data_IF_140350276600
#
_entry.id   IF_140350276600
#
_cell.length_a   1.000
_cell.length_b   1.000
_cell.length_c   1.000
_cell.angle_alpha   90.00
_cell.angle_beta   90.00
_cell.angle_gamma   90.00
#
_symmetry.space_group_name_H-M   'P 1'
#
loop_
_entity.id
_entity.type
_entity.pdbx_description
1 polymer ?
#
# COMPACT_ATOMS: atom_id res chain seq x y z
N UNK A 1 -15.79 -3.58 8.37
CA UNK A 1 -14.67 -3.24 7.36
C UNK A 1 -14.89 -2.12 7.80
N UNK A 2 -14.24 -1.13 7.98
CA UNK A 2 -13.86 0.06 8.60
C UNK A 2 -13.43 1.38 7.44
N UNK A 3 -14.79 2.24 7.00
CA UNK A 3 -14.28 2.81 6.13
C UNK A 3 -13.60 3.21 5.76
N UNK A 4 -12.77 3.33 4.42
CA UNK A 4 -11.19 3.47 3.44
C UNK A 4 -11.94 5.25 3.23
N UNK A 5 -10.85 5.93 4.13
CA UNK A 5 -11.25 7.55 3.79
C UNK A 5 -9.92 8.10 3.21
N UNK A 6 -10.06 8.54 2.02
CA UNK A 6 -8.58 9.73 0.99
C UNK A 6 -8.74 10.58 1.86
N UNK A 7 -7.76 11.63 2.45
CA UNK A 7 -7.76 12.46 3.28
C UNK A 7 -6.74 13.24 2.13
N UNK A 8 -6.05 13.36 1.07
CA UNK A 8 -5.33 13.60 0.09
C UNK A 8 -4.05 13.05 -0.38
N UNK A 9 -3.42 13.96 -0.44
CA UNK A 9 -1.79 13.64 -0.68
C UNK A 9 -1.05 13.94 0.29
N UNK A 10 0.09 13.31 0.59
CA UNK A 10 1.00 13.45 2.27
C UNK A 10 2.50 13.49 1.64
N UNK A 11 3.18 14.14 1.50
CA UNK A 11 4.39 14.42 1.79
C UNK A 11 5.44 13.84 2.44
N UNK A 12 6.22 13.06 2.49
CA UNK A 12 6.87 12.80 4.16
C UNK A 12 8.48 12.24 3.53
N UNK A 13 9.94 13.42 3.77
CA UNK A 13 10.91 13.14 3.43
C UNK A 13 10.96 12.98 1.71
N UNK A 14 10.30 14.15 1.18
CA UNK A 14 10.53 13.58 -0.54
C UNK A 14 9.71 12.73 -0.84
N UNK A 15 9.04 11.90 -0.10
CA UNK A 15 8.18 10.62 -0.65
C UNK A 15 6.50 11.31 -0.82
N UNK A 16 5.90 11.30 -2.04
CA UNK A 16 4.56 11.80 -2.18
C UNK A 16 3.35 10.82 -2.52
N UNK A 17 2.29 10.46 -1.47
CA UNK A 17 1.90 9.45 -2.10
C UNK A 17 0.71 9.57 -0.93
N UNK A 18 -0.82 8.90 -1.17
CA UNK A 18 -2.20 9.37 -1.01
C UNK A 18 -1.87 8.75 1.24
N UNK A 19 -2.58 9.91 1.55
CA UNK A 19 -2.73 9.44 3.15
C UNK A 19 -4.12 8.85 3.17
N UNK A 20 -4.24 7.41 3.49
CA UNK A 20 -5.47 6.61 3.36
C UNK A 20 -5.47 6.38 4.75
N UNK A 21 -7.06 6.50 5.42
CA UNK A 21 -7.45 6.35 6.81
C UNK A 21 -8.24 4.79 6.84
N UNK A 22 -7.82 4.01 7.38
CA UNK A 22 -9.70 2.95 7.62
C UNK A 22 -8.68 1.39 7.27
N UNK A 23 -9.57 0.73 6.72
CA UNK A 23 -9.33 -0.53 6.05
C UNK A 23 -8.65 -1.68 6.79
N UNK A 24 -7.99 -0.95 7.69
CA UNK A 24 -7.10 -2.15 8.79
C UNK A 24 -7.75 -1.83 10.59
N UNK A 25 -8.37 -0.71 10.55
CA UNK A 25 -8.90 -0.57 12.07
C UNK A 25 -9.53 1.08 11.77
N UNK A 26 -10.10 1.70 12.47
CA UNK A 26 -10.49 2.90 12.95
C UNK A 26 -9.68 3.93 12.81
N UNK A 27 -9.19 5.18 12.14
CA UNK A 27 -8.41 6.19 12.13
C UNK A 27 -6.44 5.38 11.69
N UNK A 28 -6.47 3.99 11.61
CA UNK A 28 -5.62 3.35 11.22
C UNK A 28 -5.11 3.20 9.96
N UNK A 29 -4.10 3.94 9.58
CA UNK A 29 -3.32 4.39 8.44
C UNK A 29 -2.80 3.13 7.21
N UNK A 30 -3.19 3.29 5.79
CA UNK A 30 -2.68 2.21 4.98
C UNK A 30 -1.95 2.81 4.45
N UNK A 31 -1.23 2.38 3.46
CA UNK A 31 -0.70 3.12 1.86
C UNK A 31 -0.79 1.68 0.99
N UNK A 32 -0.80 2.18 -0.40
CA UNK A 32 -1.03 1.79 -1.98
C UNK A 32 0.21 1.40 -2.23
N UNK A 33 0.00 0.34 -2.44
CA UNK A 33 1.52 -1.08 -2.82
C UNK A 33 1.97 -0.67 -4.26
N UNK A 34 0.90 0.32 -5.47
CA UNK A 34 1.77 1.07 -6.46
C UNK A 34 2.97 2.35 -5.88
N UNK A 35 2.29 2.93 -4.78
CA UNK A 35 2.86 4.17 -4.11
C UNK A 35 4.17 3.87 -3.52
N UNK A 36 4.23 2.27 -2.86
CA UNK A 36 5.22 1.31 -2.62
C UNK A 36 6.59 1.31 -3.56
N UNK A 37 5.80 0.75 -4.80
CA UNK A 37 6.62 0.56 -6.15
C UNK A 37 7.34 1.69 -6.43
N UNK A 38 6.59 2.64 -6.85
CA UNK A 38 7.44 3.67 -7.09
C UNK A 38 8.08 4.09 -6.07
N UNK A 39 8.05 4.53 -4.81
CA UNK A 39 9.38 5.08 -3.72
C UNK A 39 10.53 3.93 -4.02
N UNK A 40 10.05 2.71 -4.24
CA UNK A 40 11.12 1.14 -4.40
C UNK A 40 11.63 1.33 -5.40
N UNK A 41 11.40 2.34 -6.53
CA UNK A 41 11.60 2.31 -7.82
C UNK A 41 11.53 0.67 -8.43
N UNK A 42 10.77 -0.08 -8.23
CA UNK A 42 10.10 -1.13 -8.86
C UNK A 42 9.05 -1.32 -9.32
N UNK A 43 8.82 -2.26 -10.76
CA UNK A 43 7.40 -2.10 -11.33
C UNK A 43 6.35 -2.63 -10.36
N UNK A 44 5.43 -1.65 -10.69
CA UNK A 44 3.99 -2.45 -9.45
C UNK A 44 3.58 -3.69 -9.52
N UNK A 45 3.51 -3.91 -10.95
CA UNK A 45 3.37 -5.57 -11.65
C UNK A 45 4.14 -6.89 -10.61
N UNK A 46 5.36 -6.68 -10.46
CA UNK A 46 6.35 -6.57 -9.81
C UNK A 46 6.41 -7.04 -8.38
N UNK A 47 5.79 -6.03 -7.52
CA UNK A 47 4.96 -6.23 -6.37
C UNK A 47 4.27 -6.77 -5.80
N UNK A 48 3.35 -6.95 -6.94
CA UNK A 48 2.17 -7.72 -6.85
C UNK A 48 2.51 -9.16 -6.94
N UNK A 49 3.12 -9.79 -7.92
CA UNK A 49 3.64 -10.68 -8.36
C UNK A 49 4.04 -11.51 -6.57
N UNK A 50 5.58 -10.68 -6.52
CA UNK A 50 5.95 -10.93 -4.81
C UNK A 50 4.84 -11.37 -3.74
N UNK A 51 4.09 -10.36 -3.66
CA UNK A 51 3.17 -10.32 -2.68
C UNK A 51 2.19 -11.47 -2.90
N UNK A 52 1.96 -12.06 -4.19
CA UNK A 52 0.87 -13.06 -4.17
C UNK A 52 2.09 -14.41 -4.16
N UNK A 53 3.02 -14.77 -4.62
CA UNK A 53 3.99 -15.49 -4.37
C UNK A 53 4.32 -15.82 -2.94
N UNK A 54 4.14 -14.66 -1.97
CA UNK A 54 4.42 -14.89 -0.85
C UNK A 54 3.11 -14.78 0.17
N UNK A 55 1.63 -15.42 -0.18
CA UNK A 55 0.14 -14.41 0.46
C UNK A 55 0.08 -15.29 1.44
N UNK A 56 0.88 -16.26 1.89
CA UNK A 56 0.47 -17.00 2.78
C UNK A 56 1.25 -16.25 4.10
N UNK A 57 1.98 -15.34 3.94
CA UNK A 57 2.86 -14.75 5.12
C UNK A 57 1.86 -13.44 5.49
N UNK A 58 0.72 -13.17 4.58
CA UNK A 58 -0.18 -11.78 4.87
C UNK A 58 -1.03 -12.05 5.25
N UNK A 59 -1.79 -11.89 6.38
CA UNK A 59 -3.65 -11.80 6.73
C UNK A 59 -4.05 -11.07 6.25
N UNK A 60 -5.36 -11.26 5.68
CA UNK A 60 -6.08 -10.62 5.29
C UNK A 60 -6.40 -9.41 6.49
N UNK A 61 -7.59 -8.30 6.30
CA UNK A 61 -7.90 -7.47 6.68
C UNK A 61 -6.84 -6.88 7.81
N UNK A 62 -5.65 -7.23 7.98
CA UNK A 62 -4.93 -7.28 9.16
C UNK A 62 -3.75 -6.43 8.78
N UNK A 63 -3.02 -7.05 7.43
CA UNK A 63 -1.36 -6.90 6.78
C UNK A 63 -2.34 -6.79 5.42
N UNK A 64 -2.55 -6.82 4.69
CA UNK A 64 -3.34 -6.65 3.42
C UNK A 64 -4.30 -6.55 3.23
N UNK A 65 -4.95 -5.41 2.08
CA UNK A 65 -6.11 -5.95 1.18
C UNK A 65 -6.44 -5.39 0.00
N UNK A 66 -7.07 -6.74 -0.55
CA UNK A 66 -7.36 -6.15 -2.19
C UNK A 66 -8.86 -5.00 -2.51
N UNK A 67 -8.03 -3.58 -3.09
CA UNK A 67 -9.30 -2.98 -3.34
C UNK A 67 -10.17 -3.34 -3.95
N UNK A 68 -9.54 -4.15 -5.12
CA UNK A 68 -10.33 -4.48 -6.41
C UNK A 68 -11.01 -4.96 -6.28
N UNK A 69 -10.64 -6.27 -5.58
CA UNK A 69 -11.55 -7.33 -4.76
C UNK A 69 -12.81 -7.30 -4.63
N UNK A 70 -12.39 -5.88 -3.81
CA UNK A 70 -13.69 -5.44 -2.38
C UNK A 70 -14.59 -4.57 -3.06
N UNK A 71 -14.76 -4.59 -4.18
CA UNK A 71 -15.92 -3.47 -5.07
C UNK A 71 -15.34 -1.85 -4.84
N UNK A 72 -14.00 -1.31 -4.24
CA UNK A 72 -13.54 0.17 -4.33
C UNK A 72 -13.32 0.36 -5.33
N UNK A 73 -13.94 0.14 -6.93
CA UNK A 73 -13.01 0.86 -8.27
C UNK A 73 -13.46 2.18 -7.93
N UNK A 74 -13.99 2.84 -7.62
CA UNK A 74 -14.24 4.29 -7.38
C UNK A 74 -12.77 4.75 -6.65
N UNK A 75 -12.58 4.06 -5.51
CA UNK A 75 -11.32 4.58 -4.89
C UNK A 75 -10.11 4.42 -5.53
N UNK A 76 -9.86 3.19 -6.19
CA UNK A 76 -8.77 2.96 -7.46
C UNK A 76 -8.36 4.46 -8.17
N UNK A 77 -9.80 5.05 -8.49
CA UNK A 77 -9.25 6.44 -9.77
C UNK A 77 -8.98 7.31 -8.70
N UNK A 78 -9.38 7.73 -7.22
CA UNK A 78 -9.26 8.73 -6.39
C UNK A 78 -7.61 8.69 -5.67
N UNK A 79 -7.08 7.16 -5.78
CA UNK A 79 -6.14 6.88 -5.29
C UNK A 79 -5.04 7.15 -7.12
N UNK A 80 -5.35 7.62 -8.13
CA UNK A 80 -4.58 8.35 -9.01
C UNK A 80 -4.44 7.09 -9.81
N UNK A 81 -5.42 6.00 -9.48
CA UNK A 81 -4.67 4.58 -10.82
C UNK A 81 -5.79 5.12 -11.82
N UNK A 82 -5.82 4.96 -13.17
CA UNK A 82 -6.25 4.97 -14.29
C UNK A 82 -7.08 3.68 -14.45
N UNK A 83 -7.95 4.00 -15.24
CA UNK A 83 -9.25 2.74 -14.98
C UNK A 83 -8.44 1.76 -15.86
N UNK A 84 -7.68 2.12 -17.26
CA UNK A 84 -7.02 1.08 -17.67
C UNK A 84 -6.14 0.13 -16.51
N UNK A 85 -4.88 0.80 -16.06
CA UNK A 85 -4.63 0.29 -15.47
C UNK A 85 -5.18 -0.92 -14.00
N UNK A 86 -6.22 -0.06 -13.48
CA UNK A 86 -7.06 -0.61 -12.35
C UNK A 86 -7.67 -2.24 -12.78
N UNK A 87 -8.03 -2.04 -14.27
CA UNK A 87 -8.63 -3.02 -15.00
C UNK A 87 -8.12 -4.11 -15.30
N UNK A 88 -6.44 -3.72 -15.88
CA UNK A 88 -5.16 -5.16 -16.12
C UNK A 88 -4.99 -5.06 -14.80
N UNK A 89 -5.17 -4.42 -13.70
CA UNK A 89 -4.07 -5.41 -12.31
C UNK A 89 -5.21 -6.07 -12.16
N UNK A 90 -4.40 -7.63 -11.84
CA UNK A 90 -4.85 -8.46 -11.03
C UNK A 90 -5.38 -8.37 -9.89
N UNK A 91 -4.79 -7.75 -8.95
CA UNK A 91 -5.31 -7.15 -7.95
C UNK A 91 -4.45 -5.89 -7.76
N UNK A 92 -5.18 -4.72 -6.80
CA UNK A 92 -5.11 -3.77 -6.48
C UNK A 92 -5.08 -3.68 -4.85
N UNK A 93 -3.63 -4.08 -4.03
CA UNK A 93 -3.54 -3.85 -2.78
C UNK A 93 -3.50 -2.61 -2.27
N UNK A 94 -3.37 -2.20 -0.73
CA UNK A 94 -3.38 -1.67 0.13
C UNK A 94 -3.02 -2.44 1.37
N UNK A 95 -1.60 -1.64 1.75
CA UNK A 95 -1.01 -2.68 3.38
C UNK A 95 -1.49 -1.08 4.63
N UNK A 96 -1.29 -2.45 5.86
CA UNK A 96 -1.07 -1.36 7.41
C UNK A 96 0.33 -1.24 7.14
N UNK A 97 1.00 -1.16 8.16
CA UNK A 97 2.46 -1.10 8.64
C UNK A 97 2.90 -2.39 8.68
N UNK A 98 2.30 -3.12 9.30
CA UNK A 98 2.93 -4.41 9.77
C UNK A 98 2.68 -5.35 8.23
N UNK A 99 1.62 -5.00 7.58
CA UNK A 99 1.91 -5.64 6.27
C UNK A 99 3.07 -4.82 5.20
N UNK A 100 3.26 -3.77 5.23
CA UNK A 100 4.56 -2.82 4.79
C UNK A 100 5.74 -3.95 5.02
N UNK A 101 5.86 -3.73 6.35
CA UNK A 101 6.81 -4.02 7.33
C UNK A 101 7.57 -5.44 6.61
N UNK A 102 6.58 -6.63 6.03
CA UNK A 102 5.88 -8.24 5.95
C UNK A 102 6.57 -8.22 4.26
N UNK A 103 6.09 -6.84 3.42
CA UNK A 103 6.80 -6.53 2.29
C UNK A 103 8.14 -6.31 2.04
N UNK A 104 8.66 -5.46 3.05
CA UNK A 104 10.11 -4.91 2.88
C UNK A 104 10.83 -6.27 2.96
N UNK A 105 10.59 -7.08 3.88
CA UNK A 105 11.42 -8.34 4.10
C UNK A 105 11.34 -9.20 2.73
N UNK A 106 10.77 -8.83 1.91
CA UNK A 106 10.38 -10.05 0.79
C UNK A 106 11.41 -9.08 -0.22
N UNK A 107 11.09 -8.18 -0.15
CA UNK A 107 11.91 -7.14 -1.50
C UNK A 107 13.59 -6.76 -0.94
N UNK A 108 14.06 -7.74 0.26
CA UNK A 108 15.54 -7.62 0.59
C UNK A 108 16.46 -6.55 -0.16
N UNK A 109 15.25 -5.48 -0.20
CA UNK A 109 16.70 -4.28 -0.34
C UNK A 109 16.92 -3.53 0.22
N UNK A 110 18.26 -2.79 0.51
CA UNK A 110 18.88 -2.15 1.64
C UNK A 110 18.70 -0.74 1.56
N UNK A 111 18.10 -0.29 0.41
CA UNK A 111 17.16 0.86 0.45
C UNK A 111 15.93 1.36 1.29
N UNK A 112 15.22 -0.47 1.21
CA UNK A 112 14.36 -0.69 2.18
C UNK A 112 14.20 -0.02 3.19
N UNK A 113 14.91 -0.20 3.93
CA UNK A 113 15.66 0.13 5.72
C UNK A 113 15.26 1.74 6.07
N UNK A 114 16.31 2.28 4.90
CA UNK A 114 16.07 3.90 4.98
C UNK A 114 14.61 4.62 4.86
N UNK A 115 13.63 3.86 3.78
CA UNK A 115 12.46 4.54 3.56
C UNK A 115 11.94 3.94 4.58
N UNK A 116 12.20 2.70 5.50
CA UNK A 116 11.04 2.25 6.49
C UNK A 116 10.66 3.13 7.69
N UNK A 117 12.08 3.58 8.09
CA UNK A 117 12.10 4.35 9.11
C UNK A 117 11.35 5.85 8.92
N UNK A 118 11.62 6.75 7.94
CA UNK A 118 11.04 7.41 8.11
C UNK A 118 9.14 7.50 7.34
N UNK A 119 8.73 6.17 6.60
CA UNK A 119 7.35 6.40 6.73
C UNK A 119 6.57 5.76 7.98
N UNK A 120 7.88 4.85 8.55
CA UNK A 120 7.28 4.51 9.96
C UNK A 120 7.19 5.69 10.92
N UNK A 121 8.09 6.54 11.31
CA UNK A 121 8.11 8.01 12.31
C UNK A 121 7.15 8.53 11.60
N UNK A 122 7.65 9.10 10.23
CA UNK A 122 6.40 10.22 9.58
C UNK A 122 5.32 10.03 8.84
N UNK A 123 4.63 8.79 9.18
CA UNK A 123 3.56 8.26 8.58
C UNK A 123 3.09 7.33 9.30
N UNK A 124 3.25 6.00 9.53
CA UNK A 124 2.29 5.01 10.08
C UNK A 124 1.95 5.26 11.73
N UNK A 125 2.97 6.36 12.80
CA UNK A 125 2.74 6.21 13.65
C UNK A 125 2.44 7.94 14.52
N UNK A 126 2.24 8.61 13.54
CA UNK A 126 1.64 9.95 13.55
C UNK A 126 0.25 10.02 14.10
#
# INVERSE_FOLDING_TARGET
>A
MNNLILKGLKEIEGMKFHHIEGGFGEGKRSMLVKEIAEIHGQPWGEINRRINENREKFKDNIDILDIKANGYEPLGKKLGITRQSFNQANNVYIVSERGYSKLLKILEDDFAWEQYEKLVDGYFNM
#
